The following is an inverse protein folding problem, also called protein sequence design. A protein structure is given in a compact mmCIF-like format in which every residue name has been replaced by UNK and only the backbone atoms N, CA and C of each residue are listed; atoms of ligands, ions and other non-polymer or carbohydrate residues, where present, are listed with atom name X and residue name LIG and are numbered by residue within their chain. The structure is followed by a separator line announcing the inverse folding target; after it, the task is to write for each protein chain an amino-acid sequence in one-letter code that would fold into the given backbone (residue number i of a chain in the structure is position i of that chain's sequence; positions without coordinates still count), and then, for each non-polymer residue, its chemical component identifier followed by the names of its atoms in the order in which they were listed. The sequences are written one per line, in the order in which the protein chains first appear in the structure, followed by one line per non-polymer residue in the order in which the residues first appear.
data_IF_185303050287
#
_entry.id   IF_185303050287
#
_cell.length_a   1.000
_cell.length_b   1.000
_cell.length_c   1.000
_cell.angle_alpha   90.00
_cell.angle_beta   90.00
_cell.angle_gamma   90.00
#
_symmetry.space_group_name_H-M   'P 1'
#
loop_
_entity.id
_entity.type
_entity.pdbx_description
1 polymer ?
#
# COMPACT_ATOMS: atom_id res chain seq x y z
N UNK A 1 5.72 -7.86 11.93
CA UNK A 1 6.71 -8.46 12.24
C UNK A 1 6.86 -9.78 11.21
N UNK A 2 7.70 -9.98 10.38
CA UNK A 2 7.86 -10.89 9.71
C UNK A 2 8.33 -12.15 10.83
N UNK A 3 7.83 -13.19 10.47
CA UNK A 3 8.14 -14.39 11.51
C UNK A 3 9.57 -14.83 11.28
N UNK A 4 9.94 -14.35 9.99
CA UNK A 4 11.84 -14.65 9.78
C UNK A 4 12.64 -14.40 10.77
N UNK A 5 12.78 -15.92 11.20
CA UNK A 5 14.10 -15.82 12.18
C UNK A 5 15.25 -14.86 10.95
N UNK A 6 15.71 -13.65 11.81
CA UNK A 6 16.82 -13.23 11.23
C UNK A 6 17.63 -14.02 11.02
N UNK A 7 18.69 -14.33 9.67
CA UNK A 7 20.22 -14.20 8.98
C UNK A 7 20.21 -15.20 7.87
N UNK A 8 19.41 -16.07 7.72
CA UNK A 8 19.82 -17.27 6.95
C UNK A 8 18.97 -17.59 5.33
N UNK A 9 18.69 -16.25 4.60
CA UNK A 9 18.80 -16.84 3.28
C UNK A 9 19.05 -15.96 2.03
N UNK A 10 20.03 -16.14 0.81
CA UNK A 10 20.06 -15.49 -0.16
C UNK A 10 18.82 -14.33 -0.53
N UNK A 11 19.02 -13.19 -0.95
CA UNK A 11 17.63 -12.51 -1.09
C UNK A 11 17.58 -13.32 -2.66
N UNK A 12 15.46 -13.43 -2.62
CA UNK A 12 14.88 -14.50 -3.58
C UNK A 12 14.45 -15.81 -3.27
N UNK A 13 15.18 -16.97 -2.38
CA UNK A 13 15.38 -17.64 -2.09
C UNK A 13 13.94 -18.12 -1.67
N UNK A 14 13.21 -18.12 -0.72
CA UNK A 14 11.65 -18.10 -0.40
C UNK A 14 10.57 -16.85 -0.94
N UNK A 15 9.54 -17.38 -1.51
CA UNK A 15 8.36 -17.08 -2.01
C UNK A 15 7.52 -16.36 -0.78
N UNK A 16 7.37 -15.71 -0.18
CA UNK A 16 6.73 -15.24 0.63
C UNK A 16 5.18 -15.57 0.55
N UNK A 17 4.99 -15.78 -1.23
CA UNK A 17 2.97 -15.80 -1.39
C UNK A 17 2.59 -14.89 -1.28
N UNK A 18 1.22 -15.07 -1.79
CA UNK A 18 0.31 -14.04 -2.15
C UNK A 18 -0.45 -13.84 -0.35
N UNK A 19 -0.83 -12.68 -0.11
CA UNK A 19 -1.87 -12.56 1.32
C UNK A 19 -2.57 -13.50 1.27
N UNK A 20 -2.91 -14.02 2.35
CA UNK A 20 -4.02 -14.88 2.82
C UNK A 20 -5.42 -14.53 2.76
N UNK A 21 -6.10 -15.44 1.89
CA UNK A 21 -7.55 -15.02 1.79
C UNK A 21 -8.14 -14.78 2.79
N UNK A 22 -7.56 -15.45 4.25
CA UNK A 22 -8.48 -15.43 5.10
C UNK A 22 -8.04 -14.10 6.47
N UNK A 23 -7.46 -13.00 5.58
CA UNK A 23 -6.99 -11.80 6.55
C UNK A 23 -8.29 -11.53 7.58
N UNK A 24 -8.07 -10.81 8.75
CA UNK A 24 -8.87 -10.09 9.41
C UNK A 24 -8.91 -8.63 8.64
N UNK A 25 -10.34 -8.25 8.82
CA UNK A 25 -10.74 -6.89 8.34
C UNK A 25 -9.70 -5.59 9.40
N UNK A 26 -9.99 -4.45 8.39
CA UNK A 26 -9.26 -3.66 8.61
C UNK A 26 -9.45 -2.48 9.69
N UNK A 27 -9.64 -2.46 10.85
CA UNK A 27 -10.37 -1.45 12.08
C UNK A 27 -10.66 -0.30 11.04
N UNK A 28 -10.05 0.14 10.13
CA UNK A 28 -10.65 1.31 9.79
C UNK A 28 -11.72 1.18 8.60
N UNK A 29 -11.70 -0.30 8.21
CA UNK A 29 -12.92 -0.45 7.44
C UNK A 29 -14.00 -1.05 7.65
N UNK A 30 -14.45 -0.10 8.96
CA UNK A 30 -15.11 -1.05 9.65
C UNK A 30 -16.63 -0.43 8.67
N UNK A 31 -16.04 1.27 8.07
CA UNK A 31 -16.88 1.81 7.49
C UNK A 31 -16.27 1.96 6.47
N UNK A 32 -16.14 1.29 4.90
CA UNK A 32 -15.27 1.24 4.25
C UNK A 32 -16.54 2.28 3.17
N UNK A 33 -15.25 3.10 2.25
CA UNK A 33 -15.55 4.29 0.98
C UNK A 33 -15.68 3.22 0.05
N UNK A 34 -17.08 3.86 -0.53
CA UNK A 34 -17.57 3.04 -1.75
C UNK A 34 -17.08 2.40 -2.84
N UNK A 35 -15.63 3.04 -2.96
CA UNK A 35 -14.14 2.94 -3.55
C UNK A 35 -13.13 2.34 -2.67
N UNK A 36 -13.42 2.14 -2.03
CA UNK A 36 -12.59 1.45 -1.10
C UNK A 36 -11.51 0.03 -1.81
N UNK A 37 -13.10 -0.67 -2.90
CA UNK A 37 -12.10 -1.82 -3.47
C UNK A 37 -12.42 -1.65 -4.88
N UNK A 38 -12.16 -0.23 -5.50
CA UNK A 38 -12.76 0.00 -6.56
C UNK A 38 -11.13 -0.24 -7.26
N UNK A 39 -11.26 -0.85 -8.82
CA UNK A 39 -10.23 -1.52 -9.11
C UNK A 39 -10.69 -0.78 -10.59
N UNK A 40 -9.30 -0.43 -11.60
CA UNK A 40 -9.69 0.37 -12.86
C UNK A 40 -9.31 -0.56 -13.93
N UNK A 41 -9.75 -0.66 -15.10
CA UNK A 41 -9.73 -1.76 -16.34
C UNK A 41 -7.92 -1.33 -16.19
N UNK A 42 -7.28 -2.50 -16.46
CA UNK A 42 -5.68 -2.13 -16.74
C UNK A 42 -4.97 -1.34 -17.85
N UNK A 43 -4.25 -0.86 -17.60
CA UNK A 43 -3.76 0.44 -18.89
C UNK A 43 -3.62 -0.12 -19.86
N UNK A 44 -3.91 0.29 -21.21
CA UNK A 44 -3.19 -0.17 -22.57
C UNK A 44 -2.21 0.21 -22.76
N UNK A 45 -1.59 1.61 -22.43
CA UNK A 45 -0.53 2.19 -22.88
C UNK A 45 0.73 1.58 -21.57
N UNK A 46 2.04 1.73 -22.02
CA UNK A 46 3.15 1.84 -20.69
C UNK A 46 2.34 3.60 -19.93
N UNK A 47 2.86 3.05 -18.26
CA UNK A 47 2.92 4.72 -17.58
C UNK A 47 3.89 4.72 -17.28
N UNK A 48 3.87 5.91 -16.96
CA UNK A 48 5.35 6.52 -16.66
C UNK A 48 6.38 5.73 -15.30
N UNK A 49 4.58 5.94 -14.25
CA UNK A 49 5.22 5.08 -12.98
C UNK A 49 4.35 4.13 -12.57
N UNK A 50 5.04 3.05 -11.85
CA UNK A 50 4.34 2.49 -11.12
C UNK A 50 4.37 2.03 -9.71
N UNK A 51 3.67 2.07 -8.91
CA UNK A 51 3.69 2.51 -7.49
C UNK A 51 3.11 1.15 -6.84
N UNK A 52 3.61 0.24 -6.07
CA UNK A 52 3.28 -0.88 -5.31
C UNK A 52 2.91 -0.31 -3.86
N UNK A 53 1.99 -1.10 -3.57
CA UNK A 53 1.26 -0.99 -1.93
C UNK A 53 0.11 1.04 -2.20
N UNK A 54 -1.16 0.76 -2.11
CA UNK A 54 -2.37 1.49 -1.81
C UNK A 54 -2.54 1.64 -0.23
N UNK A 55 -1.06 1.87 0.17
CA UNK A 55 -0.96 2.43 1.54
C UNK A 55 -0.93 3.88 2.05
N UNK A 56 -0.77 4.63 2.84
CA UNK A 56 -0.80 5.85 3.20
C UNK A 56 0.83 6.31 2.46
N UNK A 57 1.66 5.76 2.56
CA UNK A 57 2.73 6.23 1.77
C UNK A 57 2.24 6.13 0.27
N UNK A 58 2.33 4.82 -0.19
CA UNK A 58 2.41 5.02 -1.91
C UNK A 58 1.12 6.00 -1.84
N UNK A 59 -0.02 6.57 -1.60
CA UNK A 59 -1.24 7.06 -2.07
C UNK A 59 -0.68 8.72 -2.09
N UNK A 60 0.17 8.83 -0.68
CA UNK A 60 0.44 10.03 -0.74
C UNK A 60 1.77 10.40 -2.09
N UNK A 61 2.84 9.42 -2.23
CA UNK A 61 3.60 9.74 -3.57
C UNK A 61 2.54 10.10 -4.51
N UNK A 62 1.76 9.04 -5.05
CA UNK A 62 0.64 9.64 -6.17
C UNK A 62 0.42 10.63 -6.06
N UNK A 63 -0.47 11.26 -5.07
CA UNK A 63 -1.05 12.34 -4.72
C UNK A 63 -0.18 13.66 -5.19
N UNK A 64 1.18 13.46 -4.66
CA UNK A 64 2.54 14.38 -4.74
C UNK A 64 2.55 14.35 -6.35
N UNK A 65 2.90 13.47 -7.07
CA UNK A 65 3.36 13.13 -8.32
C UNK A 65 2.03 13.93 -9.43
N UNK A 66 0.83 13.29 -9.05
CA UNK A 66 -0.12 14.34 -9.70
C UNK A 66 -0.09 15.56 -9.55
N UNK A 67 -0.47 16.39 -8.35
CA UNK A 67 0.14 17.72 -8.11
C UNK A 67 1.32 18.54 -8.93
N UNK A 68 2.71 17.21 -8.53
CA UNK A 68 3.60 18.12 -9.31
C UNK A 68 3.79 18.37 -10.79
N UNK A 69 3.20 17.08 -11.56
CA UNK A 69 3.44 17.01 -13.08
C UNK A 69 1.69 16.46 -13.16
N UNK A 70 0.65 17.68 -13.70
CA UNK A 70 -0.51 16.68 -14.04
C UNK A 70 -0.60 16.12 -15.40
N UNK A 71 -1.00 14.61 -15.50
CA UNK A 71 -1.21 14.24 -16.86
C UNK A 71 -0.09 13.17 -16.56
N UNK A 72 0.67 13.25 -15.67
CA UNK A 72 1.67 11.94 -15.16
C UNK A 72 0.73 10.57 -15.19
N UNK A 73 0.97 9.58 -15.97
CA UNK A 73 0.65 8.41 -16.13
C UNK A 73 1.08 7.58 -14.52
N UNK A 74 -0.02 7.28 -13.80
CA UNK A 74 0.30 6.20 -12.62
C UNK A 74 -0.21 4.88 -12.96
N UNK A 75 0.18 3.32 -12.18
CA UNK A 75 -0.23 2.54 -12.02
C UNK A 75 -0.28 2.13 -10.56
N UNK A 76 -1.52 2.69 -10.05
CA UNK A 76 -1.09 1.81 -8.44
C UNK A 76 -1.41 0.53 -8.02
N UNK A 77 -0.79 -0.63 -7.49
CA UNK A 77 -0.75 -1.74 -7.13
C UNK A 77 -1.00 -1.86 -6.17
N UNK A 78 -2.39 -2.54 -5.35
CA UNK A 78 -2.25 -3.14 -4.47
C UNK A 78 -2.66 -4.84 -4.23
N UNK A 79 -1.91 -5.45 -3.09
CA UNK A 79 -2.62 -6.79 -3.46
C UNK A 79 -3.73 -7.57 -2.63
N UNK A 80 -4.70 -6.16 -2.03
CA UNK A 80 -5.85 -6.42 -1.54
C UNK A 80 -6.91 -5.00 -1.76
N UNK A 81 -6.87 -4.10 -0.66
CA UNK A 81 -7.90 -3.01 -1.36
C UNK A 81 -7.16 -1.43 -0.73
N UNK A 82 -7.55 -0.81 -1.21
CA UNK A 82 -6.60 0.50 -0.70
C UNK A 82 -6.30 0.56 0.86
N UNK A 83 -5.31 0.84 1.44
CA UNK A 83 -5.66 1.05 2.95
C UNK A 83 -5.62 -0.05 3.82
N UNK A 84 -5.64 -1.41 3.04
CA UNK A 84 -5.87 -2.62 3.95
C UNK A 84 -4.73 -3.12 4.68
N UNK A 85 -3.50 -2.87 4.44
CA UNK A 85 -2.34 -3.01 5.61
C UNK A 85 -1.86 -2.45 6.50
N UNK A 86 -0.95 -1.75 6.80
CA UNK A 86 -0.34 -1.40 8.22
C UNK A 86 -1.32 0.30 8.38
N UNK A 87 -1.77 0.49 7.03
CA UNK A 87 -2.45 2.19 7.29
C UNK A 87 -4.17 1.85 7.90
N UNK A 88 -4.52 0.80 7.35
CA UNK A 88 -5.91 0.23 8.08
C UNK A 88 -5.94 -0.21 9.41
N UNK A 89 -5.06 -0.74 9.84
CA UNK A 89 -4.56 -1.46 11.18
C UNK A 89 -3.75 -0.81 12.32
N UNK A 90 -3.22 0.43 12.10
CA UNK A 90 -2.23 1.17 13.00
C UNK A 90 -2.98 1.43 14.05
N UNK A 91 -4.38 1.68 14.46
CA UNK A 91 -5.03 1.47 15.96
C UNK A 91 -5.29 2.86 15.96
N UNK A 92 -4.97 4.10 15.18
CA UNK A 92 -5.04 5.33 15.76
C UNK A 92 -4.14 6.24 15.59
N UNK A 93 -3.10 5.40 15.81
CA UNK A 93 -2.14 6.08 16.40
C UNK A 93 -0.79 6.48 15.37
N UNK A 94 -1.47 8.15 15.05
CA UNK A 94 -0.55 9.09 14.39
C UNK A 94 0.17 10.15 15.41
N UNK A 95 1.22 9.27 16.16
CA UNK A 95 2.43 10.28 16.45
C UNK A 95 3.52 11.24 15.67
N UNK A 96 3.21 12.15 16.43
CA UNK A 96 3.90 13.21 16.09
C UNK A 96 5.33 13.18 16.34
N UNK A 97 6.15 12.56 16.88
CA UNK A 97 7.24 12.52 17.42
C UNK A 97 8.42 13.35 16.34
N UNK A 98 8.27 14.81 17.28
CA UNK A 98 9.70 15.81 16.20
C UNK A 98 10.77 15.43 17.34
N UNK A 99 11.63 14.83 16.82
CA UNK A 99 13.17 14.43 17.14
C UNK A 99 13.36 16.16 16.80
N UNK A 100 13.75 16.46 18.56
CA UNK A 100 13.42 18.10 18.67
C UNK A 100 14.75 17.53 18.93
N UNK A 101 16.47 18.01 18.04
CA UNK A 101 17.86 18.35 18.28
C UNK A 101 17.85 19.03 19.67
#
# INVERSE_FOLDING_TARGET
MSGALEGIYEPGVVDPGYPSSNGTVPFWHSKPHPRADYQSEWPSNIADVAVISAGLTGINLVCTLLKKKPGISIVLLDAKSLCSGATGRNGGHCKTITFAI
#
